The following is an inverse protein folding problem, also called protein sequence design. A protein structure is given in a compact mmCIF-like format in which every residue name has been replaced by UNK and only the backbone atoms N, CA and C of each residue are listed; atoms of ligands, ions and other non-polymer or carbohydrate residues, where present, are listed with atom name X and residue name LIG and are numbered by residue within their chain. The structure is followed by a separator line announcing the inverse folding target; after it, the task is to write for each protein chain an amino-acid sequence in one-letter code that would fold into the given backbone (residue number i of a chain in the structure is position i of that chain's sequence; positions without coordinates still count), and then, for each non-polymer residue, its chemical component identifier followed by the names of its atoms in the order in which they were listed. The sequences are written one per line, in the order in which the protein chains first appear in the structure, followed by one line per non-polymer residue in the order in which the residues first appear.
data_IF_758444797919
#
_entry.id   IF_758444797919
#
_cell.length_a   1.000
_cell.length_b   1.000
_cell.length_c   1.000
_cell.angle_alpha   90.00
_cell.angle_beta   90.00
_cell.angle_gamma   90.00
#
_symmetry.space_group_name_H-M   'P 1'
#
loop_
_entity.id
_entity.type
_entity.pdbx_description
1 polymer ?
#
# COMPACT_ATOMS: atom_id res chain seq x y z
N UNK A 1 10.73 43.64 5.61
CA UNK A 1 11.58 43.65 4.31
C UNK A 1 13.20 42.90 4.55
N UNK A 2 13.06 41.91 3.85
CA UNK A 2 14.45 41.13 3.62
C UNK A 2 13.93 39.48 4.13
N UNK A 3 13.80 38.48 3.06
CA UNK A 3 14.23 37.92 2.24
C UNK A 3 15.32 36.94 2.40
N UNK A 4 15.32 35.87 2.36
CA UNK A 4 15.83 34.46 2.09
C UNK A 4 16.96 34.79 2.31
N UNK A 5 17.60 33.80 3.16
CA UNK A 5 19.17 33.11 3.19
C UNK A 5 18.85 31.97 3.36
N UNK A 6 18.25 30.71 2.76
CA UNK A 6 18.43 29.25 3.10
C UNK A 6 19.84 29.10 3.06
N UNK A 7 20.66 28.64 3.81
CA UNK A 7 22.09 27.92 3.80
C UNK A 7 22.13 26.93 3.38
N UNK A 8 22.77 26.51 2.47
CA UNK A 8 22.94 25.10 1.75
C UNK A 8 23.38 23.82 2.93
N UNK A 9 23.08 24.16 4.15
CA UNK A 9 23.04 22.64 5.04
C UNK A 9 22.39 21.86 5.86
N UNK A 10 21.30 22.61 5.10
CA UNK A 10 20.03 22.04 5.62
C UNK A 10 19.46 20.47 4.72
N UNK A 11 20.00 20.58 3.17
CA UNK A 11 19.81 19.61 2.59
C UNK A 11 19.96 18.31 2.79
N UNK A 12 20.84 17.97 3.75
CA UNK A 12 21.50 16.55 4.25
C UNK A 12 20.26 15.83 5.13
N UNK A 13 19.84 16.69 6.14
CA UNK A 13 18.59 16.62 6.98
C UNK A 13 17.23 15.88 6.37
N UNK A 14 17.09 16.51 5.53
CA UNK A 14 15.74 16.62 4.85
C UNK A 14 15.66 15.01 4.09
N UNK A 15 16.97 14.24 3.46
CA UNK A 15 17.06 12.97 2.93
C UNK A 15 16.43 11.63 3.70
N UNK A 16 16.10 11.53 5.02
CA UNK A 16 15.44 10.31 5.80
C UNK A 16 14.37 11.02 6.55
N UNK A 17 13.32 11.73 6.19
CA UNK A 17 12.00 11.69 6.81
C UNK A 17 11.60 11.94 7.98
N UNK A 18 12.51 12.16 8.65
CA UNK A 18 12.44 12.91 10.19
C UNK A 18 13.20 14.14 10.69
N UNK A 19 12.44 15.12 11.28
CA UNK A 19 12.64 16.16 11.67
C UNK A 19 12.92 17.28 10.77
N UNK A 20 11.73 17.95 10.92
CA UNK A 20 12.46 19.29 10.82
C UNK A 20 12.84 20.10 12.50
N UNK A 21 13.86 20.96 12.15
CA UNK A 21 14.25 21.27 13.60
C UNK A 21 13.49 22.66 13.38
N UNK A 22 13.01 22.97 14.58
CA UNK A 22 12.48 24.29 15.01
C UNK A 22 12.83 24.34 16.71
N UNK A 23 13.60 24.64 17.40
CA UNK A 23 14.40 25.27 18.49
C UNK A 23 16.37 25.83 18.25
N UNK A 24 16.11 26.67 18.65
CA UNK A 24 17.36 26.82 18.92
C UNK A 24 18.36 25.30 19.25
N UNK A 25 19.27 25.62 17.83
CA UNK A 25 20.09 24.18 18.35
C UNK A 25 21.69 24.46 19.04
N UNK A 26 21.56 25.02 20.39
CA UNK A 26 22.23 25.49 21.03
C UNK A 26 22.60 24.14 22.10
N UNK A 27 21.77 23.16 22.35
CA UNK A 27 21.41 22.24 23.18
C UNK A 27 21.07 20.55 23.01
N UNK A 28 21.24 20.60 21.58
CA UNK A 28 21.39 19.03 21.11
C UNK A 28 20.81 18.27 21.14
N UNK A 29 19.09 18.83 21.72
CA UNK A 29 18.24 17.47 22.26
C UNK A 29 16.96 17.85 20.91
N UNK A 30 16.82 17.03 20.38
CA UNK A 30 15.76 16.49 19.61
C UNK A 30 14.28 16.65 20.33
N UNK A 31 13.66 17.56 20.79
CA UNK A 31 11.81 16.96 21.38
C UNK A 31 10.92 16.36 19.96
N UNK A 32 10.20 15.75 20.83
CA UNK A 32 9.36 15.32 19.64
C UNK A 32 8.36 16.25 19.90
N UNK A 33 7.73 16.93 18.24
CA UNK A 33 7.04 17.73 17.77
C UNK A 33 6.02 17.30 18.34
N UNK A 34 4.64 18.52 17.97
CA UNK A 34 3.48 18.37 18.22
C UNK A 34 3.03 18.39 20.18
N UNK A 35 2.14 18.72 20.70
CA UNK A 35 1.78 19.88 21.82
C UNK A 35 1.67 20.87 21.72
N UNK A 36 2.16 21.78 20.99
CA UNK A 36 2.29 23.44 20.81
C UNK A 36 0.87 24.03 21.08
N UNK A 37 0.51 24.84 21.78
CA UNK A 37 -0.93 25.61 21.95
C UNK A 37 -0.75 26.51 20.45
N UNK A 38 0.14 27.16 20.03
CA UNK A 38 0.14 27.91 18.80
C UNK A 38 -0.12 27.04 18.06
N UNK A 39 0.06 25.83 17.48
CA UNK A 39 -0.11 24.90 16.49
C UNK A 39 -1.66 24.38 16.61
N UNK A 40 -2.25 24.06 17.55
CA UNK A 40 -3.35 23.90 17.65
C UNK A 40 -4.45 25.04 17.45
N UNK A 41 -4.03 25.96 17.89
CA UNK A 41 -4.34 27.66 17.19
C UNK A 41 -4.39 27.37 15.70
N UNK A 42 -3.40 27.66 14.91
CA UNK A 42 -3.30 27.67 13.69
C UNK A 42 -4.07 26.38 12.80
N UNK A 43 -4.14 25.43 13.30
CA UNK A 43 -4.78 24.16 12.97
C UNK A 43 -6.03 24.70 13.04
N UNK A 44 -7.07 25.10 13.72
CA UNK A 44 -7.82 25.15 14.24
C UNK A 44 -8.56 26.49 13.21
N UNK A 45 -8.22 27.46 13.31
CA UNK A 45 -8.19 28.53 12.35
C UNK A 45 -8.02 27.88 10.53
N UNK A 46 -7.01 27.31 10.37
CA UNK A 46 -7.16 26.64 9.11
C UNK A 46 -8.39 26.32 8.65
N UNK A 47 -8.60 24.92 9.66
CA UNK A 47 -9.89 24.34 8.79
C UNK A 47 -10.93 24.33 9.55
N UNK A 48 -11.30 25.25 10.58
CA UNK A 48 -12.36 25.74 11.20
C UNK A 48 -13.32 26.18 10.32
N UNK A 49 -14.10 25.77 9.96
CA UNK A 49 -15.62 26.28 9.59
C UNK A 49 -15.17 27.63 8.24
N UNK A 50 -14.12 27.07 7.50
CA UNK A 50 -13.38 27.89 6.32
C UNK A 50 -14.39 28.36 5.34
N UNK A 51 -14.40 29.15 5.01
CA UNK A 51 -15.84 29.22 4.39
C UNK A 51 -15.15 28.75 2.50
N UNK A 52 -13.89 28.72 2.54
CA UNK A 52 -13.55 28.15 1.39
C UNK A 52 -13.83 26.65 1.10
N UNK A 53 -13.75 25.97 2.03
CA UNK A 53 -14.28 24.66 1.59
C UNK A 53 -15.47 24.24 0.69
N UNK A 54 -16.26 25.38 0.78
CA UNK A 54 -17.63 24.93 0.21
C UNK A 54 -17.39 25.69 -1.19
N UNK A 55 -16.54 26.90 -1.54
CA UNK A 55 -16.42 27.70 -2.23
C UNK A 55 -15.92 27.34 -3.84
N UNK A 56 -16.01 26.32 -4.04
CA UNK A 56 -15.78 25.70 -5.45
C UNK A 56 -14.24 25.40 -5.36
N UNK A 57 -13.48 25.42 -4.42
CA UNK A 57 -11.88 25.23 -4.40
C UNK A 57 -11.81 23.45 -4.16
N UNK A 58 -12.80 23.01 -4.05
CA UNK A 58 -13.02 21.58 -3.82
C UNK A 58 -13.10 21.02 -5.61
N UNK A 59 -13.16 21.69 -6.25
CA UNK A 59 -12.64 21.54 -7.95
C UNK A 59 -11.91 21.60 -8.57
N UNK A 60 -10.62 21.86 -7.52
CA UNK A 60 -9.23 22.79 -8.35
C UNK A 60 -8.60 21.25 -8.50
N UNK A 61 -8.59 19.91 -7.98
CA UNK A 61 -8.62 18.82 -8.31
C UNK A 61 -8.80 18.32 -9.53
N UNK A 62 -10.33 18.33 -10.00
CA UNK A 62 -10.28 18.30 -11.65
C UNK A 62 -9.78 19.11 -13.18
N UNK A 63 -8.76 20.40 -12.40
CA UNK A 63 -7.65 20.49 -13.07
C UNK A 63 -6.18 19.84 -13.66
N UNK A 64 -6.21 18.61 -12.84
CA UNK A 64 -5.07 17.74 -13.00
C UNK A 64 -5.51 16.59 -13.50
N UNK A 65 -6.21 16.52 -15.02
CA UNK A 65 -6.47 15.46 -15.51
C UNK A 65 -5.33 14.91 -16.29
N UNK A 66 -4.66 15.84 -17.20
CA UNK A 66 -3.72 15.79 -18.10
C UNK A 66 -2.37 15.47 -17.03
N UNK A 67 -1.89 15.28 -15.91
CA UNK A 67 -1.70 14.48 -15.07
C UNK A 67 -1.45 13.29 -14.46
N UNK A 68 -3.02 12.65 -14.75
CA UNK A 68 -3.17 11.12 -14.51
C UNK A 68 -2.57 10.23 -15.10
N UNK A 69 -1.73 10.43 -16.38
CA UNK A 69 -1.27 9.83 -17.55
C UNK A 69 0.24 9.20 -16.84
N UNK A 70 0.57 10.35 -16.23
CA UNK A 70 2.03 10.22 -15.27
C UNK A 70 2.25 8.91 -14.08
N UNK A 71 0.60 9.17 -13.35
CA UNK A 71 0.25 8.53 -12.31
C UNK A 71 -0.15 7.48 -12.12
N UNK A 72 -1.01 7.09 -14.03
CA UNK A 72 -1.29 5.80 -14.17
C UNK A 72 -1.43 4.47 -13.57
N UNK A 73 0.45 4.30 -13.27
CA UNK A 73 0.68 2.77 -12.40
C UNK A 73 0.55 2.89 -11.28
N UNK A 74 1.07 3.93 -10.83
CA UNK A 74 0.84 4.09 -9.04
C UNK A 74 -0.99 3.94 -9.09
N UNK A 75 -1.35 4.71 -9.42
CA UNK A 75 -3.11 4.63 -9.05
C UNK A 75 -3.75 3.26 -9.58
N UNK A 76 -3.30 2.68 -10.62
CA UNK A 76 -3.44 0.54 -10.84
C UNK A 76 -3.06 0.25 -9.58
N UNK A 77 -2.00 0.21 -8.91
CA UNK A 77 -1.63 -0.62 -7.85
C UNK A 77 -1.76 -0.33 -6.96
N UNK A 78 -2.73 0.95 -6.32
CA UNK A 78 -3.34 1.47 -5.25
C UNK A 78 -4.67 0.79 -5.20
N UNK A 79 -5.30 0.96 -6.63
CA UNK A 79 -6.22 0.35 -6.73
C UNK A 79 -6.65 -1.36 -6.29
N UNK A 80 -6.07 -1.89 -6.95
CA UNK A 80 -5.63 -3.50 -6.96
C UNK A 80 -5.46 -3.92 -5.10
N UNK A 81 -4.84 -3.11 -4.38
CA UNK A 81 -4.55 -3.05 -3.17
C UNK A 81 -5.89 -2.79 -2.55
N UNK A 82 -7.09 -1.68 -2.69
CA UNK A 82 -8.19 -1.35 -2.52
C UNK A 82 -8.82 -2.68 -2.88
N UNK A 83 -8.88 -3.30 -3.99
CA UNK A 83 -9.88 -4.57 -4.45
C UNK A 83 -9.72 -5.88 -3.54
N UNK A 84 -8.41 -5.95 -3.46
CA UNK A 84 -7.92 -7.13 -2.63
C UNK A 84 -8.46 -6.75 -0.82
N UNK A 85 -8.07 -5.80 -0.25
CA UNK A 85 -8.69 -5.55 0.81
C UNK A 85 -9.36 -5.54 1.33
N UNK A 86 -11.09 -5.11 0.24
CA UNK A 86 -12.43 -5.00 0.21
C UNK A 86 -12.83 -6.46 0.05
N UNK A 87 -11.81 -7.21 -0.78
CA UNK A 87 -12.43 -8.62 -0.63
C UNK A 87 -12.29 -9.23 0.84
N UNK A 88 -11.38 -9.02 0.83
CA UNK A 88 -10.89 -9.88 2.81
C UNK A 88 -12.05 -9.03 3.60
N UNK A 89 -12.01 -7.97 3.46
CA UNK A 89 -13.18 -7.39 4.48
C UNK A 89 -14.44 -7.63 4.54
N UNK A 90 -14.90 -8.15 3.42
CA UNK A 90 -16.60 -9.02 3.16
C UNK A 90 -16.12 -10.37 3.33
N UNK A 91 -15.45 -11.22 3.02
CA UNK A 91 -15.19 -12.67 3.47
C UNK A 91 -15.24 -12.41 5.08
N UNK A 92 -14.56 -11.33 5.33
CA UNK A 92 -14.36 -11.75 7.11
C UNK A 92 -15.66 -11.31 7.56
N UNK A 93 -16.70 -10.58 7.42
CA UNK A 93 -18.02 -10.02 7.76
C UNK A 93 -19.23 -11.27 7.16
N UNK A 94 -18.78 -12.07 6.19
CA UNK A 94 -19.67 -13.41 6.14
C UNK A 94 -19.38 -14.50 7.29
N UNK A 95 -17.75 -14.44 7.75
CA UNK A 95 -17.19 -15.30 8.52
C UNK A 95 -18.05 -14.76 10.39
N UNK A 96 -18.30 -13.26 9.93
CA UNK A 96 -18.98 -12.86 11.32
C UNK A 96 -20.64 -13.33 11.22
N UNK A 97 -20.97 -13.59 9.64
CA UNK A 97 -22.16 -14.11 9.62
C UNK A 97 -23.41 -12.95 9.00
N UNK A 98 -22.29 -11.73 8.03
CA UNK A 98 -23.33 -11.23 7.32
C UNK A 98 -22.59 -11.46 6.07
N UNK A 99 -23.42 -11.95 5.17
CA UNK A 99 -22.85 -11.75 3.69
C UNK A 99 -23.24 -11.12 2.76
N UNK A 100 -23.20 -10.29 2.44
CA UNK A 100 -22.62 -9.49 1.68
C UNK A 100 -22.41 -9.80 0.33
N UNK A 101 -23.09 -9.26 -0.92
CA UNK A 101 -22.30 -9.58 -2.50
C UNK A 101 -21.18 -8.53 -2.58
N UNK A 102 -20.11 -9.30 -2.73
CA UNK A 102 -18.78 -8.78 -3.19
C UNK A 102 -18.75 -7.99 -4.22
N UNK A 103 -19.06 -8.02 -5.41
CA UNK A 103 -19.56 -7.44 -6.94
C UNK A 103 -19.68 -5.78 -6.46
N UNK A 104 -21.24 -5.93 -5.37
CA UNK A 104 -21.89 -4.94 -5.19
C UNK A 104 -20.74 -4.38 -4.22
N UNK A 105 -20.50 -4.61 -3.21
CA UNK A 105 -19.56 -4.23 -2.27
C UNK A 105 -18.44 -3.40 -2.72
N UNK A 106 -17.78 -4.02 -3.82
CA UNK A 106 -16.54 -3.30 -4.77
C UNK A 106 -16.80 -1.86 -5.16
N UNK A 107 -17.59 -2.38 -5.91
CA UNK A 107 -18.63 -0.92 -6.92
C UNK A 107 -18.82 -0.12 -5.68
N UNK A 108 -19.51 -0.31 -4.43
CA UNK A 108 -19.79 0.90 -3.45
C UNK A 108 -18.45 1.57 -2.85
N UNK A 109 -17.41 0.58 -2.93
CA UNK A 109 -16.08 1.35 -2.33
C UNK A 109 -15.69 1.91 -3.49
N UNK A 110 -15.47 1.56 -4.67
CA UNK A 110 -15.27 2.30 -5.74
C UNK A 110 -15.66 4.10 -5.92
N UNK A 111 -16.80 3.44 -6.03
CA UNK A 111 -17.95 5.04 -6.28
C UNK A 111 -17.42 6.05 -5.07
N UNK A 112 -17.09 5.24 -3.46
CA UNK A 112 -16.96 6.15 -2.53
C UNK A 112 -15.46 6.57 -2.89
N UNK A 113 -14.67 5.98 -3.17
CA UNK A 113 -13.60 6.79 -3.25
C UNK A 113 -13.30 8.02 -4.76
N UNK A 114 -14.24 7.84 -5.53
CA UNK A 114 -14.64 8.62 -6.73
C UNK A 114 -15.09 9.93 -6.53
N UNK A 115 -16.24 9.44 -5.03
CA UNK A 115 -16.81 10.60 -5.09
C UNK A 115 -15.84 11.56 -3.55
N UNK A 116 -15.16 10.90 -2.87
CA UNK A 116 -14.30 11.52 -1.83
C UNK A 116 -13.32 12.23 -2.93
N UNK A 117 -12.89 11.47 -4.06
CA UNK A 117 -11.85 12.35 -4.86
C UNK A 117 -12.57 13.50 -5.86
N UNK A 118 -13.97 13.31 -5.93
CA UNK A 118 -13.99 14.86 -6.24
C UNK A 118 -14.23 15.92 -5.49
N UNK A 119 -14.32 15.48 -4.02
CA UNK A 119 -13.95 16.34 -2.89
C UNK A 119 -12.76 16.81 -2.19
N UNK A 120 -11.75 16.36 -2.86
CA UNK A 120 -10.52 16.49 -2.99
C UNK A 120 -9.63 15.80 -1.82
N UNK A 121 -10.37 14.54 -1.97
CA UNK A 121 -9.80 13.39 -1.27
C UNK A 121 -8.20 12.63 -2.36
N UNK A 122 -7.44 12.52 -1.02
CA UNK A 122 -6.14 11.97 -2.13
C UNK A 122 -6.12 10.73 -1.09
N UNK A 123 -6.94 10.49 -0.27
CA UNK A 123 -6.74 8.86 -0.31
C UNK A 123 -8.31 8.03 -0.57
N UNK A 124 -7.62 6.69 -1.48
CA UNK A 124 -8.47 5.90 -1.10
C UNK A 124 -9.50 5.64 -0.35
N UNK A 125 -10.94 5.23 -0.52
CA UNK A 125 -11.65 4.46 0.36
C UNK A 125 -11.46 3.05 0.14
N UNK A 126 -11.93 2.39 1.42
CA UNK A 126 -11.94 0.95 1.72
C UNK A 126 -12.93 0.50 2.55
N UNK A 127 -13.32 -0.99 2.48
CA UNK A 127 -14.26 -1.32 3.47
C UNK A 127 -13.43 -1.44 4.55
N UNK A 128 -14.94 -0.87 6.01
CA UNK A 128 -13.89 -0.99 7.33
C UNK A 128 -13.70 -2.52 7.64
N UNK A 129 -12.18 -2.43 7.97
CA UNK A 129 -12.24 -4.07 8.74
C UNK A 129 -12.52 -4.52 9.91
N UNK A 130 -12.99 -3.33 10.75
CA UNK A 130 -13.17 -3.49 12.05
C UNK A 130 -14.77 -3.92 11.93
N UNK A 131 -15.46 -4.52 10.90
CA UNK A 131 -17.21 -4.59 10.74
C UNK A 131 -17.23 -5.95 11.95
N UNK A 132 -16.65 -7.04 11.89
CA UNK A 132 -16.58 -8.14 12.96
C UNK A 132 -16.67 -7.80 14.43
N UNK A 133 -15.95 -6.85 14.59
CA UNK A 133 -15.77 -6.45 15.98
C UNK A 133 -16.94 -5.47 16.63
N UNK A 134 -17.50 -4.41 15.68
CA UNK A 134 -18.68 -4.00 16.29
C UNK A 134 -19.78 -4.21 16.18
N UNK A 135 -20.65 -5.29 14.81
CA UNK A 135 -21.04 -6.40 15.32
C UNK A 135 -21.50 -7.13 16.44
N UNK A 136 -20.01 -7.98 16.83
CA UNK A 136 -19.88 -8.28 18.08
C UNK A 136 -20.10 -7.74 19.39
N UNK A 137 -20.07 -5.98 19.22
CA UNK A 137 -20.44 -5.35 20.11
C UNK A 137 -21.99 -4.85 20.01
N UNK A 138 -22.94 -5.38 19.45
CA UNK A 138 -24.24 -5.35 19.19
C UNK A 138 -24.46 -3.99 17.88
N UNK A 139 -23.40 -3.59 17.47
CA UNK A 139 -24.00 -2.16 16.77
C UNK A 139 -24.44 -2.46 15.04
N UNK A 140 -25.33 -1.55 15.02
CA UNK A 140 -25.80 -2.16 13.67
C UNK A 140 -25.97 -0.93 12.52
N UNK A 141 -26.51 -0.80 11.31
CA UNK A 141 -26.52 0.14 10.75
C UNK A 141 -26.53 1.47 10.80
N UNK A 142 -26.96 2.22 11.68
CA UNK A 142 -27.29 3.30 12.53
C UNK A 142 -26.20 3.72 12.97
N UNK A 143 -25.16 3.01 13.48
CA UNK A 143 -24.27 2.99 14.15
C UNK A 143 -22.81 3.51 13.26
N UNK A 144 -22.65 2.67 12.15
CA UNK A 144 -22.01 3.48 11.05
C UNK A 144 -22.29 5.03 10.12
N UNK A 145 -23.85 5.00 10.18
CA UNK A 145 -24.34 6.04 9.10
C UNK A 145 -24.24 7.04 10.72
N UNK A 146 -24.50 7.10 12.27
CA UNK A 146 -23.74 8.39 12.92
C UNK A 146 -22.94 8.38 12.93
N UNK A 147 -21.87 7.54 13.01
CA UNK A 147 -20.47 7.50 13.07
C UNK A 147 -19.87 8.65 11.84
N UNK A 148 -20.66 8.29 10.29
CA UNK A 148 -20.23 9.23 9.40
C UNK A 148 -20.49 10.74 9.34
N UNK A 149 -21.77 10.65 10.05
CA UNK A 149 -22.32 12.00 10.66
C UNK A 149 -21.31 13.01 11.30
N UNK A 150 -21.30 12.23 12.54
CA UNK A 150 -20.61 12.86 13.37
C UNK A 150 -18.56 13.22 13.09
N UNK A 151 -18.00 12.18 12.41
CA UNK A 151 -16.85 12.66 11.47
C UNK A 151 -17.16 13.84 10.04
N UNK A 152 -18.19 13.47 9.82
CA UNK A 152 -17.93 15.20 8.91
C UNK A 152 -18.68 16.06 10.11
N UNK A 153 -19.22 16.27 11.02
CA UNK A 153 -19.26 18.03 12.02
C UNK A 153 -18.00 18.01 12.68
N UNK A 154 -17.13 16.63 12.79
CA UNK A 154 -15.87 17.00 13.72
C UNK A 154 -14.84 17.62 12.65
N UNK A 155 -14.57 17.28 11.45
CA UNK A 155 -14.01 17.49 10.68
C UNK A 155 -14.34 18.73 9.77
N UNK A 156 -15.47 18.88 9.60
CA UNK A 156 -15.66 20.51 9.27
C UNK A 156 -15.49 21.54 10.04
N UNK A 157 -15.53 21.21 11.59
CA UNK A 157 -15.65 22.40 12.93
C UNK A 157 -14.11 22.31 13.05
N UNK A 158 -13.60 21.77 12.59
CA UNK A 158 -11.76 21.85 12.39
C UNK A 158 -11.69 20.90 13.77
N UNK A 159 -11.83 20.76 14.44
CA UNK A 159 -11.76 20.61 16.09
C UNK A 159 -10.81 19.01 15.82
N UNK A 160 -10.68 18.47 14.67
CA UNK A 160 -10.05 17.15 14.49
C UNK A 160 -8.57 17.27 13.90
N UNK A 161 -8.58 18.22 13.64
CA UNK A 161 -6.93 19.11 13.26
C UNK A 161 -6.43 19.64 14.64
N UNK A 162 -7.01 20.11 15.37
CA UNK A 162 -6.82 20.45 16.78
C UNK A 162 -6.37 19.27 17.29
N UNK A 163 -7.26 18.55 17.42
CA UNK A 163 -6.77 17.29 18.17
C UNK A 163 -5.86 16.51 18.03
N UNK A 164 -4.90 16.26 16.43
CA UNK A 164 -4.88 15.83 15.75
C UNK A 164 -3.24 16.35 16.33
N UNK A 165 -2.89 18.13 16.41
CA UNK A 165 -1.81 18.67 16.76
C UNK A 165 -1.38 18.05 18.30
N UNK A 166 -2.25 17.77 18.93
CA UNK A 166 -2.20 17.16 20.28
C UNK A 166 -1.62 15.98 20.22
N UNK A 167 -1.35 14.97 19.15
CA UNK A 167 -0.52 13.59 19.57
C UNK A 167 1.09 14.33 19.12
N UNK A 168 1.96 13.57 20.21
CA UNK A 168 3.14 13.63 20.10
C UNK A 168 3.29 12.90 18.71
N UNK A 169 4.20 13.09 17.97
CA UNK A 169 4.51 12.87 16.28
C UNK A 169 5.49 11.67 16.63
N UNK A 170 6.38 11.13 17.94
CA UNK A 170 7.27 10.01 18.55
C UNK A 170 5.91 8.86 18.86
N UNK A 171 4.53 9.47 19.49
CA UNK A 171 4.09 7.93 19.63
C UNK A 171 2.94 7.81 18.16
N UNK A 172 3.31 8.32 17.19
CA UNK A 172 2.54 7.59 16.12
C UNK A 172 3.02 6.35 15.40
N UNK A 173 4.39 6.44 15.37
CA UNK A 173 5.15 5.01 14.88
C UNK A 173 5.14 3.82 15.87
N UNK A 174 4.56 4.40 16.99
CA UNK A 174 4.56 3.31 18.05
C UNK A 174 3.21 2.36 18.01
N UNK A 175 2.44 3.00 17.70
CA UNK A 175 0.95 2.38 17.12
C UNK A 175 0.97 1.89 15.85
N UNK A 176 1.70 2.70 14.89
CA UNK A 176 2.10 2.08 13.72
C UNK A 176 2.88 0.32 13.69
N UNK A 177 3.72 0.37 14.51
CA UNK A 177 4.80 -1.43 14.83
C UNK A 177 3.01 -2.38 15.27
N UNK A 178 2.35 -1.67 16.39
CA UNK A 178 1.71 -2.05 16.78
C UNK A 178 0.53 -2.87 16.25
N UNK A 179 -0.28 -1.99 14.98
CA UNK A 179 -1.05 -2.37 14.45
C UNK A 179 0.08 -3.30 13.61
N UNK A 180 1.11 -2.95 12.95
CA UNK A 180 1.53 -4.43 11.69
C UNK A 180 2.05 -5.75 12.28
N UNK A 181 2.28 -5.63 14.09
CA UNK A 181 2.39 -6.77 14.38
C UNK A 181 0.89 -7.96 14.50
N UNK A 182 -0.01 -7.14 15.18
CA UNK A 182 -1.01 -7.38 14.91
C UNK A 182 -2.48 -8.01 13.29
N UNK A 183 -1.57 -6.97 12.70
CA UNK A 183 -2.18 -7.70 11.36
C UNK A 183 -1.01 -8.58 10.71
N UNK A 184 0.29 -8.91 10.91
CA UNK A 184 1.34 -9.97 11.32
C UNK A 184 0.80 -11.31 11.44
N UNK A 185 0.27 -11.20 12.79
CA UNK A 185 -0.66 -12.26 13.77
C UNK A 185 -2.13 -13.19 12.84
N UNK A 186 -2.60 -11.91 12.63
CA UNK A 186 -3.78 -12.37 11.96
C UNK A 186 -3.36 -13.05 10.72
N UNK A 187 -2.36 -12.31 9.28
CA UNK A 187 -2.29 -13.22 8.74
C UNK A 187 -1.42 -14.69 8.68
N UNK A 188 -0.84 -14.97 9.47
CA UNK A 188 -0.35 -16.06 10.03
C UNK A 188 -1.51 -16.89 10.08
N UNK A 189 -2.75 -16.89 11.29
CA UNK A 189 -3.83 -17.56 11.61
C UNK A 189 -4.45 -17.92 10.33
N UNK A 190 -5.15 -17.05 9.44
CA UNK A 190 -5.84 -17.24 8.54
C UNK A 190 -5.04 -18.22 7.19
N UNK A 191 -3.72 -18.20 7.39
CA UNK A 191 -2.80 -18.95 6.36
C UNK A 191 -2.64 -20.06 7.05
N UNK A 192 -2.76 -21.02 5.65
CA UNK A 192 -1.80 -22.46 5.85
C UNK A 192 -0.87 -22.77 6.53
N UNK A 193 -0.25 -23.63 7.47
CA UNK A 193 1.15 -23.49 8.15
C UNK A 193 1.75 -24.06 7.19
N UNK A 194 1.47 -24.47 5.84
CA UNK A 194 2.36 -24.76 4.77
C UNK A 194 3.00 -23.52 3.61
N UNK A 195 2.11 -22.56 3.75
CA UNK A 195 2.31 -21.10 3.52
C UNK A 195 3.14 -20.18 3.68
N UNK A 196 3.59 -20.54 5.17
CA UNK A 196 3.87 -19.84 6.05
C UNK A 196 5.61 -19.35 5.44
N UNK A 197 6.29 -19.67 5.00
CA UNK A 197 7.30 -19.45 4.21
C UNK A 197 7.07 -18.32 3.13
N UNK A 198 6.30 -18.80 2.67
CA UNK A 198 5.93 -17.22 1.45
C UNK A 198 5.28 -16.34 1.99
N UNK A 199 4.63 -16.62 3.24
CA UNK A 199 4.52 -15.15 3.66
C UNK A 199 5.03 -13.93 4.48
N UNK A 200 6.40 -15.27 5.23
CA UNK A 200 7.74 -14.34 5.80
C UNK A 200 8.29 -13.95 3.91
N UNK A 201 8.13 -14.68 3.15
CA UNK A 201 9.20 -13.93 2.03
C UNK A 201 8.83 -12.79 1.37
N UNK A 202 7.15 -12.40 2.20
CA UNK A 202 6.72 -11.24 1.22
C UNK A 202 6.89 -9.99 1.78
N UNK A 203 7.74 -10.00 3.17
CA UNK A 203 8.09 -9.44 3.89
C UNK A 203 9.66 -8.81 3.07
N UNK A 204 10.05 -9.88 2.80
CA UNK A 204 11.86 -9.36 2.83
C UNK A 204 11.86 -8.25 1.77
N UNK A 205 11.17 -7.85 0.53
CA UNK A 205 11.18 -6.75 -0.24
C UNK A 205 11.48 -5.14 0.43
N UNK A 206 10.09 -5.05 1.53
CA UNK A 206 10.23 -4.40 2.39
C UNK A 206 11.72 -3.79 3.28
N UNK A 207 11.64 -4.97 3.93
CA UNK A 207 12.56 -5.43 4.93
C UNK A 207 13.79 -4.79 4.23
N UNK A 208 14.50 -5.60 3.09
CA UNK A 208 15.54 -5.09 2.16
C UNK A 208 16.02 -3.90 1.79
N UNK A 209 14.80 -3.16 1.61
CA UNK A 209 14.39 -1.37 1.31
C UNK A 209 14.53 -0.80 2.53
N UNK A 210 13.83 -1.00 3.33
CA UNK A 210 14.66 -0.24 4.71
C UNK A 210 15.54 -0.39 5.36
N UNK A 211 16.24 -1.61 5.01
CA UNK A 211 17.51 -1.87 5.70
C UNK A 211 18.80 -1.10 4.41
N UNK A 212 18.28 -0.86 3.61
CA UNK A 212 19.36 0.07 1.83
C UNK A 212 20.29 -0.88 1.85
N UNK A 213 19.99 -2.00 1.44
CA UNK A 213 21.12 -3.04 1.09
C UNK A 213 21.80 -2.30 -0.04
N UNK A 214 22.14 -1.21 -0.04
CA UNK A 214 22.19 -0.26 -1.20
C UNK A 214 23.97 -0.49 -1.49
N UNK A 215 24.91 -1.55 -1.25
CA UNK A 215 26.28 -0.93 -1.68
C UNK A 215 26.63 -2.15 -3.26
N UNK A 216 25.28 -2.78 -3.44
CA UNK A 216 25.78 -3.45 -4.92
C UNK A 216 24.51 -3.98 -5.87
N UNK A 217 23.37 -4.16 -5.29
CA UNK A 217 22.16 -4.54 -5.63
C UNK A 217 20.87 -3.77 -5.96
N UNK A 218 21.09 -3.62 -7.19
CA UNK A 218 19.68 -2.78 -7.66
C UNK A 218 18.49 -3.51 -7.95
N UNK A 219 18.41 -4.30 -7.63
CA UNK A 219 17.34 -5.21 -7.82
C UNK A 219 16.62 -5.34 -6.30
N UNK A 220 17.50 -5.29 -5.84
CA UNK A 220 16.71 -5.34 -4.13
C UNK A 220 16.09 -4.37 -3.82
N UNK A 221 16.36 -2.70 -4.08
CA UNK A 221 15.55 -1.61 -4.29
C UNK A 221 14.18 -1.66 -4.71
N UNK A 222 14.45 -2.43 -6.19
CA UNK A 222 13.09 -2.10 -6.71
C UNK A 222 12.12 -3.05 -6.44
N UNK A 223 12.43 -3.95 -5.42
CA UNK A 223 11.65 -4.42 -4.92
C UNK A 223 10.87 -3.35 -3.77
N UNK A 224 11.16 -2.53 -3.48
CA UNK A 224 10.99 -1.27 -2.44
C UNK A 224 10.36 -0.33 -2.93
N UNK A 225 10.83 0.41 -3.73
CA UNK A 225 10.15 1.79 -5.22
C UNK A 225 9.83 1.33 -5.80
N UNK A 226 8.40 2.01 -6.04
CA UNK A 226 7.86 1.67 -7.59
C UNK A 226 7.31 0.30 -7.57
N UNK A 227 6.53 -0.20 -6.84
CA UNK A 227 5.90 -1.50 -6.68
C UNK A 227 6.26 -2.68 -5.99
N UNK A 228 6.51 -1.81 -4.76
CA UNK A 228 7.04 -3.27 -3.78
C UNK A 228 6.24 -3.77 -3.20
N UNK A 229 4.81 -3.63 -3.22
CA UNK A 229 3.39 -3.90 -2.65
C UNK A 229 3.15 -4.76 -3.74
N UNK A 230 3.16 -4.47 -4.88
CA UNK A 230 2.30 -5.33 -5.89
C UNK A 230 3.72 -6.38 -6.21
N UNK A 231 4.96 -6.50 -6.09
CA UNK A 231 6.32 -7.09 -5.76
C UNK A 231 5.64 -8.58 -4.80
N UNK A 232 5.72 -7.85 -3.61
CA UNK A 232 5.05 -8.72 -2.36
C UNK A 232 3.83 -9.57 -2.91
N UNK A 233 3.13 -9.10 -3.23
CA UNK A 233 1.79 -9.54 -3.59
C UNK A 233 2.39 -11.26 -4.84
N UNK A 234 2.95 -10.36 -5.88
CA UNK A 234 2.96 -11.28 -7.29
C UNK A 234 4.10 -12.68 -6.48
N UNK A 235 5.17 -12.20 -5.53
CA UNK A 235 5.96 -13.05 -5.06
C UNK A 235 4.91 -14.07 -4.47
N UNK A 236 4.49 -13.74 -3.14
CA UNK A 236 3.74 -14.78 -2.42
C UNK A 236 2.74 -15.17 -2.96
N UNK A 237 2.11 -14.71 -4.37
CA UNK A 237 1.18 -15.68 -5.35
C UNK A 237 2.12 -16.80 -5.83
N UNK A 238 3.29 -16.28 -6.00
CA UNK A 238 3.82 -17.76 -7.36
C UNK A 238 4.63 -18.53 -6.42
N UNK A 239 5.01 -18.08 -5.17
CA UNK A 239 5.45 -18.95 -3.75
C UNK A 239 4.67 -20.21 -3.29
N UNK A 240 3.28 -19.32 -3.07
CA UNK A 240 2.06 -20.16 -2.96
C UNK A 240 1.74 -21.38 -3.78
N UNK A 241 1.48 -21.01 -5.41
CA UNK A 241 1.47 -22.08 -6.42
C UNK A 241 2.86 -23.27 -6.21
N UNK A 242 3.93 -22.51 -6.01
CA UNK A 242 5.02 -23.82 -6.03
C UNK A 242 4.94 -24.33 -4.57
N UNK A 243 4.49 -24.13 -3.29
CA UNK A 243 4.20 -25.21 -2.46
C UNK A 243 3.22 -25.73 -2.68
N UNK A 244 2.05 -25.02 -3.51
CA UNK A 244 1.01 -26.10 -3.99
C UNK A 244 1.78 -27.14 -5.03
N UNK A 245 2.40 -26.86 -6.34
CA UNK A 245 2.98 -27.84 -7.15
C UNK A 245 1.98 -27.29 -8.32
N UNK A 246 1.07 -26.26 -8.41
CA UNK A 246 0.48 -25.90 -9.28
C UNK A 246 1.45 -25.24 -10.51
N UNK A 247 2.07 -25.72 -10.70
CA UNK A 247 3.08 -24.96 -11.88
C UNK A 247 2.46 -24.73 -12.75
N UNK A 248 1.41 -25.43 -13.64
CA UNK A 248 0.79 -24.74 -14.84
C UNK A 248 0.08 -23.11 -14.47
N UNK A 249 -0.58 -22.73 -13.36
CA UNK A 249 -0.70 -21.74 -13.04
C UNK A 249 0.85 -21.02 -12.61
N UNK A 250 1.62 -21.28 -12.14
CA UNK A 250 2.90 -20.31 -11.99
C UNK A 250 3.39 -20.02 -13.50
N UNK A 251 3.23 -20.88 -14.48
CA UNK A 251 3.80 -20.67 -15.64
C UNK A 251 3.08 -19.51 -16.28
N UNK A 252 1.42 -19.68 -16.25
CA UNK A 252 0.90 -18.58 -16.55
C UNK A 252 0.77 -17.19 -15.99
N UNK A 253 1.10 -17.28 -14.34
CA UNK A 253 1.34 -15.88 -13.59
C UNK A 253 2.24 -15.33 -14.06
N UNK A 254 3.93 -15.99 -14.11
CA UNK A 254 5.27 -15.48 -15.07
C UNK A 254 5.08 -15.08 -15.90
N UNK A 255 4.19 -15.93 -16.97
CA UNK A 255 4.13 -14.77 -18.31
C UNK A 255 3.44 -13.69 -18.11
N UNK A 256 2.69 -13.65 -17.51
CA UNK A 256 1.39 -12.21 -17.48
C UNK A 256 2.58 -11.64 -16.71
N UNK A 257 3.59 -11.34 -15.70
CA UNK A 257 4.83 -10.63 -14.82
C UNK A 257 5.90 -10.34 -15.88
N UNK A 258 6.02 -11.30 -17.36
CA UNK A 258 7.08 -10.86 -18.29
C UNK A 258 6.34 -9.29 -18.87
N UNK A 259 5.45 -9.20 -19.45
CA UNK A 259 4.51 -8.44 -19.92
C UNK A 259 4.61 -6.98 -18.89
N UNK A 260 3.62 -7.28 -17.71
CA UNK A 260 3.54 -6.35 -16.74
C UNK A 260 5.01 -5.45 -16.38
N UNK A 261 6.16 -6.34 -16.42
CA UNK A 261 7.58 -5.95 -16.00
C UNK A 261 7.79 -4.76 -17.65
N UNK A 262 7.59 -5.46 -18.77
CA UNK A 262 7.65 -4.65 -20.39
C UNK A 262 7.22 -3.25 -19.71
N UNK A 263 5.88 -3.41 -19.53
CA UNK A 263 5.16 -2.06 -20.03
C UNK A 263 5.23 -1.06 -18.55
N UNK A 264 5.75 -1.45 -17.32
CA UNK A 264 5.87 -0.25 -15.96
C UNK A 264 4.83 -0.16 -15.36
N UNK A 265 4.07 -1.38 -15.32
CA UNK A 265 3.16 -1.69 -14.46
C UNK A 265 3.98 -2.51 -12.97
N UNK A 266 5.14 -2.81 -13.45
CA UNK A 266 5.63 -3.97 -12.28
C UNK A 266 7.14 -3.95 -12.26
N UNK A 267 7.47 -3.74 -11.22
CA UNK A 267 9.18 -3.68 -11.29
C UNK A 267 9.75 -2.92 -12.29
N UNK A 268 9.24 -1.63 -12.75
CA UNK A 268 9.51 -0.56 -13.39
C UNK A 268 10.45 0.15 -13.15
N UNK A 269 11.41 0.59 -14.09
CA UNK A 269 12.19 2.10 -13.06
C UNK A 269 12.01 3.23 -14.49
N UNK A 270 11.90 4.12 -13.53
CA UNK A 270 11.88 5.47 -14.68
C UNK A 270 13.37 5.89 -14.40
N UNK A 271 13.38 7.10 -15.43
CA UNK A 271 14.99 7.98 -15.47
C UNK A 271 15.26 8.63 -14.09
N UNK A 272 16.43 8.77 -13.63
CA UNK A 272 16.97 9.46 -12.72
C UNK A 272 16.30 11.14 -12.85
N UNK A 273 15.58 11.64 -11.78
CA UNK A 273 15.61 12.75 -11.83
C UNK A 273 16.86 13.92 -11.38
N UNK A 274 16.69 14.88 -11.91
CA UNK A 274 17.94 16.24 -11.91
C UNK A 274 18.53 16.10 -10.55
N UNK A 275 17.73 15.72 -9.49
CA UNK A 275 18.19 14.92 -8.28
C UNK A 275 19.19 14.14 -7.80
N UNK A 276 18.88 13.14 -8.60
CA UNK A 276 19.56 11.72 -8.93
C UNK A 276 18.74 10.43 -7.63
N UNK A 277 17.37 10.99 -7.62
CA UNK A 277 16.70 10.14 -7.13
C UNK A 277 16.03 9.50 -8.38
N UNK A 278 15.53 8.39 -7.60
CA UNK A 278 14.80 7.34 -9.15
C UNK A 278 13.41 7.92 -9.00
N UNK A 279 13.27 8.53 -10.01
CA UNK A 279 11.69 8.88 -10.90
C UNK A 279 10.49 7.80 -10.68
N UNK A 280 9.57 8.81 -11.02
CA UNK A 280 7.85 8.22 -10.80
C UNK A 280 7.47 7.34 -12.35
N UNK A 281 6.69 6.28 -11.56
CA UNK A 281 6.35 4.79 -12.42
C UNK A 281 5.28 5.75 -13.67
N UNK A 282 5.94 5.76 -14.68
CA UNK A 282 5.20 6.04 -16.03
C UNK A 282 4.59 4.65 -16.74
N UNK A 283 3.65 4.46 -17.33
CA UNK A 283 3.69 3.47 -18.40
C UNK A 283 4.29 3.99 -19.64
N UNK A 284 4.84 2.95 -20.21
CA UNK A 284 5.87 3.04 -21.17
C UNK A 284 6.51 1.51 -21.51
N UNK A 285 6.78 1.15 -23.26
CA UNK A 285 7.71 0.34 -23.29
C UNK A 285 9.25 0.35 -22.67
N UNK A 286 9.59 -0.36 -21.87
CA UNK A 286 10.61 -0.40 -20.99
C UNK A 286 11.22 -1.56 -21.64
N UNK A 287 12.39 -0.66 -23.03
CA UNK A 287 12.52 -2.04 -23.48
C UNK A 287 15.05 -2.10 -23.09
N UNK A 288 15.40 -2.83 -24.27
CA UNK A 288 16.84 -3.18 -23.33
C UNK A 288 17.10 -1.82 -23.93
N UNK A 289 17.70 -0.75 -22.79
CA UNK A 289 18.62 0.61 -23.13
C UNK A 289 19.86 0.80 -22.18
N UNK A 290 20.99 1.44 -22.83
CA UNK A 290 22.45 1.58 -22.82
C UNK A 290 22.82 2.11 -21.67
N UNK A 291 21.63 2.42 -20.61
CA UNK A 291 22.00 2.80 -19.49
C UNK A 291 21.57 1.93 -18.13
N UNK A 292 22.03 1.83 -17.16
CA UNK A 292 21.45 0.87 -16.12
C UNK A 292 20.67 1.28 -15.39
N UNK A 293 20.13 2.42 -15.88
CA UNK A 293 18.34 2.42 -15.39
C UNK A 293 17.22 2.19 -15.71
N UNK A 294 17.05 1.29 -16.66
CA UNK A 294 16.23 0.66 -17.13
C UNK A 294 16.09 -0.60 -16.60
N UNK A 295 15.36 -0.93 -16.28
CA UNK A 295 15.10 -2.46 -15.10
C UNK A 295 13.69 -3.62 -15.58
N UNK A 296 12.83 -2.33 -16.18
CA UNK A 296 11.93 -3.51 -16.73
C UNK A 296 12.03 -4.94 -17.52
N UNK A 297 12.83 -3.83 -18.18
CA UNK A 297 13.25 -5.73 -19.02
C UNK A 297 14.68 -6.78 -18.48
N UNK A 298 15.28 -6.69 -17.84
CA UNK A 298 16.26 -6.94 -16.50
C UNK A 298 14.95 -8.49 -15.88
N UNK A 299 13.52 -7.59 -15.27
CA UNK A 299 12.87 -8.46 -14.61
C UNK A 299 12.15 -8.78 -15.36
N UNK A 300 11.75 -8.91 -16.86
CA UNK A 300 11.28 -9.79 -17.71
C UNK A 300 12.46 -10.60 -17.95
N UNK A 301 13.17 -10.92 -18.06
CA UNK A 301 14.47 -11.78 -18.53
C UNK A 301 13.93 -12.72 -16.96
N UNK A 302 14.09 -12.25 -16.21
CA UNK A 302 13.79 -13.32 -14.68
C UNK A 302 12.65 -13.84 -14.66
N UNK A 303 11.54 -12.96 -15.40
CA UNK A 303 10.53 -13.45 -15.42
C UNK A 303 9.95 -14.59 -16.76
N UNK A 304 10.79 -14.40 -17.43
CA UNK A 304 10.87 -15.30 -18.29
C UNK A 304 11.64 -16.36 -17.94
N UNK A 305 12.72 -16.76 -17.71
CA UNK A 305 13.83 -17.97 -16.69
C UNK A 305 12.78 -18.51 -15.97
N UNK A 306 11.68 -17.67 -14.81
CA UNK A 306 10.97 -18.20 -14.27
C UNK A 306 9.84 -19.31 -14.61
N UNK A 307 8.93 -18.61 -15.67
CA UNK A 307 8.03 -19.27 -16.82
C UNK A 307 8.90 -20.26 -17.45
N UNK A 308 10.17 -20.12 -17.94
CA UNK A 308 10.58 -21.93 -18.77
C UNK A 308 10.54 -22.70 -17.62
N UNK A 309 11.37 -22.23 -16.29
CA UNK A 309 11.41 -23.03 -15.21
C UNK A 309 10.10 -24.27 -14.82
N UNK A 310 9.32 -23.43 -14.75
CA UNK A 310 7.92 -23.72 -14.31
C UNK A 310 7.05 -23.95 -14.99
N UNK A 311 7.04 -24.41 -16.59
CA UNK A 311 6.88 -24.95 -18.05
C UNK A 311 7.39 -26.70 -18.04
N UNK A 312 8.68 -26.47 -17.61
CA UNK A 312 9.11 -27.76 -17.61
C UNK A 312 8.96 -28.33 -16.48
N UNK A 313 9.08 -27.66 -15.22
CA UNK A 313 8.43 -28.84 -14.45
C UNK A 313 6.83 -29.36 -13.98
N UNK A 314 6.20 -28.09 -14.94
CA UNK A 314 4.39 -28.94 -15.42
C UNK A 314 4.45 -29.89 -16.46
N UNK A 315 5.85 -29.96 -17.05
CA UNK A 315 5.71 -31.04 -18.25
C UNK A 315 6.03 -32.38 -17.47
N UNK A 316 7.04 -31.72 -16.68
CA UNK A 316 7.58 -33.24 -15.22
C UNK A 316 6.24 -33.83 -14.70
N UNK A 317 5.44 -33.17 -14.38
CA UNK A 317 4.67 -33.68 -13.42
C UNK A 317 3.68 -34.61 -14.65
N UNK A 318 3.24 -34.02 -15.56
CA UNK A 318 2.45 -34.45 -17.00
C UNK A 318 2.82 -35.84 -17.41
N UNK A 319 4.34 -36.40 -17.24
CA UNK A 319 4.87 -37.43 -17.21
C UNK A 319 5.04 -38.34 -15.89
N UNK A 320 4.17 -37.85 -14.99
CA UNK A 320 4.71 -38.48 -13.58
C UNK A 320 6.01 -38.61 -13.02
N UNK A 321 6.85 -37.60 -13.40
CA UNK A 321 7.93 -38.13 -13.03
C UNK A 321 8.72 -37.13 -11.70
N UNK A 322 7.31 -36.07 -11.58
CA UNK A 322 7.47 -35.07 -9.92
C UNK A 322 6.25 -35.74 -9.24
N UNK A 323 5.86 -35.57 -8.09
CA UNK A 323 4.30 -35.37 -7.34
C UNK A 323 3.45 -34.32 -7.70
N UNK A 324 1.87 -35.28 -7.62
CA UNK A 324 0.60 -34.58 -8.36
C UNK A 324 0.82 -33.37 -7.46
N UNK A 325 -0.24 -32.52 -7.62
CA UNK A 325 -0.78 -31.16 -7.52
C UNK A 325 -1.18 -31.40 -5.71
N UNK A 326 -0.60 -30.70 -4.51
CA UNK A 326 -1.37 -30.66 -3.45
C UNK A 326 -2.58 -30.21 -3.68
N UNK A 327 -3.49 -31.22 -3.33
CA UNK A 327 -5.03 -30.49 -2.97
C UNK A 327 -5.75 -30.07 -1.84
N UNK A 328 -5.84 -29.33 -2.20
CA UNK A 328 -6.26 -28.45 -1.14
C UNK A 328 -7.51 -28.24 0.09
N UNK A 329 -6.93 -29.48 1.09
CA UNK A 329 -7.96 -29.77 2.29
C UNK A 329 -8.11 -28.07 2.69
N UNK A 330 -9.68 -27.91 2.96
CA UNK A 330 -9.95 -26.25 3.52
C UNK A 330 -9.40 -26.11 4.98
N UNK A 331 -8.80 -25.09 5.03
CA UNK A 331 -8.36 -24.84 6.18
C UNK A 331 -9.23 -24.73 7.51
N UNK A 332 -9.45 -25.23 8.45
CA UNK A 332 -10.40 -25.55 9.12
C UNK A 332 -12.08 -25.61 8.69
N UNK A 333 -12.49 -26.36 8.73
CA UNK A 333 -14.39 -26.78 9.18
C UNK A 333 -14.42 -26.94 10.56
N UNK A 334 -14.87 -25.64 11.13
CA UNK A 334 -15.27 -25.24 12.25
C UNK A 334 -16.59 -25.99 12.57
N UNK A 335 -16.13 -27.64 12.85
CA UNK A 335 -17.47 -28.74 12.84
C UNK A 335 -16.77 -29.08 14.39
N UNK A 336 -16.04 -29.44 14.79
CA UNK A 336 -15.03 -30.21 16.11
C UNK A 336 -15.16 -29.20 17.72
N UNK A 337 -16.08 -27.89 16.97
CA UNK A 337 -16.01 -27.69 18.93
C UNK A 337 -17.50 -27.35 18.51
N UNK A 338 -18.04 -28.42 19.12
CA UNK A 338 -19.45 -28.63 19.87
C UNK A 338 -19.55 -29.94 20.63
#
# INVERSE_FOLDING_TARGET
SGACKKDLAGIAAAKFGYTKPYGDVADGYVTCTGTSSEALNSAYEMYGFNSDVLSGSIFVGLGGFGEIGDMVTTLFLVAMVSFTATMTCVESASAAGDDYPMAETMLVDGAGTCFGALFGSFFSTTVYIGHPIHKALGARRGYSLINGILYFILLISGLFAAIYEMIPECANGAILVFVGLLLGRQAFEETKPSHYPALLLSAFPFICNWAKLNIADEGVLMMGQAGGLLFSFILTWVFCLCIDRKFKQATVLSFVCIWLSLFGIFASHNNANETGSLGDERIGFYGKEDHDYNQGWRWAISWALACVFFAVQAALQKINYIEAEVEDKPAFKTEELQ
#
